data_IF_460216339674
#
_entry.id   IF_460216339674
#
_cell.length_a   1.000
_cell.length_b   1.000
_cell.length_c   1.000
_cell.angle_alpha   90.00
_cell.angle_beta   90.00
_cell.angle_gamma   90.00
#
_symmetry.space_group_name_H-M   'P 1'
#
loop_
_entity.id
_entity.type
_entity.pdbx_description
1 polymer ?
#
# COMPACT_ATOMS: atom_id res chain seq x y z
N UNK A 1 14.36 0.14 -9.80
CA UNK A 1 15.28 -0.44 -8.89
C UNK A 1 15.65 0.15 -8.12
N UNK A 2 15.49 0.53 -7.22
CA UNK A 2 15.94 1.81 -6.33
C UNK A 2 17.17 0.99 -5.16
N UNK A 3 18.05 1.49 -5.48
CA UNK A 3 19.03 1.06 -4.31
C UNK A 3 18.82 1.88 -3.31
N UNK A 4 18.56 0.86 -2.13
CA UNK A 4 18.75 1.37 -0.81
C UNK A 4 20.37 1.69 -0.10
N UNK A 5 20.40 2.97 -0.08
CA UNK A 5 21.32 3.72 0.43
C UNK A 5 22.17 3.06 1.86
N UNK A 6 23.46 2.81 1.27
CA UNK A 6 24.02 1.98 2.49
C UNK A 6 24.22 3.03 3.77
N UNK A 7 23.82 2.63 5.07
CA UNK A 7 24.58 3.15 6.03
C UNK A 7 25.77 3.63 6.37
N UNK A 8 26.15 4.77 6.45
CA UNK A 8 27.65 5.05 6.31
C UNK A 8 27.98 5.24 8.03
N UNK A 9 29.14 4.73 8.84
CA UNK A 9 29.81 4.88 9.86
C UNK A 9 29.70 3.05 10.66
N UNK A 10 30.64 3.11 11.66
CA UNK A 10 30.66 1.72 12.29
C UNK A 10 29.35 1.51 13.17
N UNK A 11 28.86 2.19 13.73
CA UNK A 11 28.25 2.48 15.09
C UNK A 11 26.69 2.10 14.14
N UNK A 12 26.22 2.27 12.87
CA UNK A 12 25.46 2.47 11.96
C UNK A 12 24.97 1.36 11.74
N UNK A 13 26.40 1.01 10.86
CA UNK A 13 26.48 -0.49 10.31
C UNK A 13 26.27 -2.00 11.76
N UNK A 14 26.67 -1.27 12.77
CA UNK A 14 26.43 -2.69 13.25
C UNK A 14 25.01 -2.66 14.28
N UNK A 15 24.16 -1.42 14.47
CA UNK A 15 23.19 -1.32 14.07
C UNK A 15 21.81 -1.53 13.08
N UNK A 16 22.54 -1.78 11.80
CA UNK A 16 22.07 -2.05 10.75
C UNK A 16 22.06 -3.52 10.79
N UNK A 17 23.22 -4.26 10.46
CA UNK A 17 23.53 -5.84 10.50
C UNK A 17 23.03 -5.91 11.86
N UNK A 18 22.86 -5.48 13.16
CA UNK A 18 22.10 -6.48 14.15
C UNK A 18 20.46 -6.42 13.83
N UNK A 19 20.29 -4.53 13.34
CA UNK A 19 18.31 -5.33 12.89
C UNK A 19 18.66 -6.03 11.78
N UNK A 20 19.06 -5.82 10.53
CA UNK A 20 19.04 -7.06 9.48
C UNK A 20 18.99 -8.58 9.59
N UNK A 21 19.94 -8.82 10.85
CA UNK A 21 20.28 -10.38 11.96
C UNK A 21 18.73 -10.47 12.09
N UNK A 22 18.49 -9.62 13.13
CA UNK A 22 17.17 -9.58 13.63
C UNK A 22 15.73 -9.72 12.98
N UNK A 23 15.83 -9.65 11.84
CA UNK A 23 14.73 -9.55 10.83
C UNK A 23 14.64 -10.84 10.65
N UNK A 24 16.45 -11.07 10.08
CA UNK A 24 16.13 -12.53 9.02
C UNK A 24 15.68 -13.55 10.11
N UNK A 25 15.88 -13.66 11.11
CA UNK A 25 15.79 -14.42 12.15
C UNK A 25 14.22 -14.77 12.38
N UNK A 26 13.63 -13.71 12.26
CA UNK A 26 12.22 -13.77 12.87
C UNK A 26 11.41 -13.98 11.66
N UNK A 27 12.05 -13.54 10.15
CA UNK A 27 11.18 -13.78 8.73
C UNK A 27 11.52 -15.58 8.35
N UNK A 28 12.59 -15.91 8.39
CA UNK A 28 13.18 -16.84 7.91
C UNK A 28 12.56 -18.31 8.68
N UNK A 29 12.90 -19.60 8.17
CA UNK A 29 11.68 -20.76 8.26
C UNK A 29 12.84 -20.82 9.39
N UNK A 30 14.57 -21.05 8.89
CA UNK A 30 15.22 -21.22 10.35
C UNK A 30 15.20 -20.64 11.42
N UNK A 31 14.83 -19.44 11.71
CA UNK A 31 14.86 -18.77 12.40
C UNK A 31 13.58 -19.19 13.78
N UNK A 32 12.43 -19.42 13.01
CA UNK A 32 11.53 -19.47 13.62
C UNK A 32 11.64 -21.18 14.13
N UNK A 33 12.23 -22.08 13.04
CA UNK A 33 12.47 -23.51 14.24
C UNK A 33 13.44 -23.22 14.87
N UNK A 34 14.22 -22.40 15.18
CA UNK A 34 15.34 -21.86 16.08
C UNK A 34 14.71 -21.64 17.49
N UNK A 35 13.74 -20.44 16.88
CA UNK A 35 12.57 -19.79 17.87
C UNK A 35 11.94 -21.08 18.42
N UNK A 36 11.39 -21.83 18.27
CA UNK A 36 10.87 -23.06 18.88
C UNK A 36 11.67 -23.90 19.17
N UNK A 37 12.38 -24.32 18.85
CA UNK A 37 13.68 -25.38 19.65
C UNK A 37 13.65 -25.40 20.84
N UNK A 38 14.23 -23.68 21.06
CA UNK A 38 15.04 -23.23 22.14
C UNK A 38 13.95 -22.86 23.29
N UNK A 39 12.78 -22.17 22.99
CA UNK A 39 11.39 -22.09 23.41
C UNK A 39 11.26 -23.35 24.45
N UNK A 40 11.29 -24.41 24.34
CA UNK A 40 10.69 -25.51 25.67
C UNK A 40 11.98 -25.27 26.69
N UNK A 41 13.40 -25.50 26.40
CA UNK A 41 14.24 -25.38 27.05
C UNK A 41 14.58 -24.29 27.63
N UNK A 42 14.65 -22.93 27.27
CA UNK A 42 14.44 -21.43 28.32
C UNK A 42 13.31 -21.89 29.31
N UNK A 43 12.51 -22.41 28.78
CA UNK A 43 10.85 -23.00 30.12
C UNK A 43 11.47 -23.64 30.78
N UNK A 44 12.17 -25.10 30.52
CA UNK A 44 12.98 -26.02 31.35
C UNK A 44 13.95 -25.19 31.89
N UNK A 45 14.75 -24.29 31.51
CA UNK A 45 15.51 -24.09 32.61
C UNK A 45 15.40 -22.41 33.00
N UNK A 46 13.69 -21.70 33.40
CA UNK A 46 13.52 -20.95 34.16
C UNK A 46 13.88 -19.69 33.51
N UNK A 47 14.04 -19.60 32.24
CA UNK A 47 14.60 -18.44 31.66
C UNK A 47 16.38 -18.33 31.41
N UNK A 48 17.44 -18.84 32.16
CA UNK A 48 18.58 -18.57 32.19
C UNK A 48 18.73 -18.61 30.55
N UNK A 49 18.09 -19.53 29.61
CA UNK A 49 18.41 -19.46 28.00
C UNK A 49 17.37 -18.48 27.26
N UNK A 50 18.19 -16.98 27.42
CA UNK A 50 17.05 -16.21 26.43
C UNK A 50 16.75 -16.29 25.88
N UNK A 51 15.50 -16.51 25.69
CA UNK A 51 14.56 -16.93 24.47
C UNK A 51 14.67 -15.29 23.55
N UNK A 52 14.93 -15.59 22.10
CA UNK A 52 14.86 -13.72 21.37
C UNK A 52 13.56 -13.30 21.32
N UNK A 53 13.46 -12.38 22.69
CA UNK A 53 12.24 -11.63 22.47
C UNK A 53 10.89 -11.65 21.94
N UNK A 54 10.41 -12.38 22.56
CA UNK A 54 9.12 -12.28 22.50
C UNK A 54 8.36 -11.42 23.40
N UNK A 55 7.59 -10.04 22.68
CA UNK A 55 6.94 -9.20 23.52
C UNK A 55 6.04 -9.74 24.11
N UNK A 56 5.83 -9.60 25.74
CA UNK A 56 5.05 -10.24 26.57
C UNK A 56 3.97 -9.86 25.85
N UNK A 57 2.97 -9.23 25.20
CA UNK A 57 2.40 -8.90 24.81
C UNK A 57 1.63 -9.62 23.12
N UNK A 58 2.72 -10.54 22.71
CA UNK A 58 2.56 -11.48 21.49
C UNK A 58 2.32 -12.53 22.10
N UNK A 59 3.37 -13.46 23.23
CA UNK A 59 3.21 -14.40 23.99
C UNK A 59 1.54 -14.24 24.81
N UNK A 60 1.26 -13.23 25.12
CA UNK A 60 -0.36 -13.19 26.15
C UNK A 60 -1.39 -13.46 24.88
N UNK A 61 -1.20 -13.19 23.35
CA UNK A 61 -2.03 -13.49 22.18
C UNK A 61 -2.18 -14.71 21.72
N UNK A 62 -0.80 -15.36 21.78
CA UNK A 62 -0.57 -16.79 21.49
C UNK A 62 -1.15 -17.75 22.59
N UNK A 63 -0.71 -17.45 23.87
CA UNK A 63 -1.75 -18.25 25.06
C UNK A 63 -3.23 -17.84 24.97
N UNK A 64 -3.82 -17.30 24.13
CA UNK A 64 -5.21 -16.80 23.89
C UNK A 64 -5.38 -17.26 22.71
N UNK A 65 -4.42 -17.61 21.57
CA UNK A 65 -4.98 -17.88 20.72
C UNK A 65 -5.09 -19.44 20.16
N UNK A 66 -3.95 -20.36 20.90
CA UNK A 66 -3.71 -21.67 20.61
C UNK A 66 -4.75 -22.72 21.45
N UNK A 67 -5.76 -23.62 21.08
CA UNK A 67 -6.48 -24.51 20.98
C UNK A 67 -5.13 -25.45 22.12
N UNK A 68 -4.91 -25.86 23.23
CA UNK A 68 -4.34 -26.61 24.11
C UNK A 68 -4.29 -28.15 23.74
N UNK A 69 -3.30 -28.43 23.02
CA UNK A 69 -2.53 -29.46 22.44
C UNK A 69 -2.47 -30.03 23.22
N UNK A 70 -3.23 -31.49 23.68
CA UNK A 70 -2.42 -32.37 24.91
C UNK A 70 -4.44 -32.82 25.49
N UNK A 71 -5.69 -32.23 25.03
CA UNK A 71 -6.62 -32.78 25.43
C UNK A 71 -7.07 -33.81 24.62
N UNK A 72 -7.55 -35.05 25.43
CA UNK A 72 -8.32 -36.68 25.10
C UNK A 72 -9.26 -36.62 24.55
N UNK A 73 -9.83 -37.07 23.25
CA UNK A 73 -10.73 -37.31 22.62
C UNK A 73 -12.28 -36.67 22.86
N UNK A 74 -13.06 -35.77 23.18
CA UNK A 74 -14.30 -35.72 23.97
C UNK A 74 -14.22 -34.47 24.95
N UNK A 75 -12.85 -33.67 25.62
CA UNK A 75 -13.11 -32.56 26.28
C UNK A 75 -13.39 -31.59 25.41
N UNK A 76 -14.69 -30.52 25.45
CA UNK A 76 -14.66 -29.52 24.81
C UNK A 76 -13.62 -28.10 25.77
N UNK A 77 -12.98 -27.69 25.66
CA UNK A 77 -12.08 -26.62 26.01
C UNK A 77 -13.46 -25.79 26.50
N UNK A 78 -13.60 -25.20 28.10
CA UNK A 78 -14.51 -24.11 28.16
C UNK A 78 -13.81 -23.03 27.67
N UNK A 79 -14.26 -22.11 26.91
CA UNK A 79 -14.13 -20.96 25.87
C UNK A 79 -13.22 -19.80 26.85
N UNK A 80 -11.94 -19.84 26.52
CA UNK A 80 -11.48 -18.90 27.67
C UNK A 80 -12.18 -17.33 27.68
N UNK A 81 -12.12 -16.93 29.25
CA UNK A 81 -13.14 -15.76 29.05
C UNK A 81 -12.00 -14.50 28.55
N UNK A 82 -13.27 -13.90 27.80
CA UNK A 82 -13.58 -12.69 27.39
C UNK A 82 -12.58 -12.30 27.23
N UNK A 83 -11.71 -10.94 26.54
CA UNK A 83 -10.09 -10.32 26.78
C UNK A 83 -11.10 -9.15 27.20
N UNK A 84 -9.80 -8.67 28.31
CA UNK A 84 -10.96 -7.57 29.03
C UNK A 84 -11.19 -6.15 27.73
N UNK A 85 -11.69 -5.45 27.87
CA UNK A 85 -12.28 -4.55 26.71
C UNK A 85 -10.91 -3.61 26.09
N UNK A 86 -10.36 -2.99 27.08
CA UNK A 86 -9.33 -2.41 26.64
C UNK A 86 -8.34 -3.24 25.56
N UNK A 87 -8.27 -4.46 25.78
CA UNK A 87 -7.31 -5.24 25.36
C UNK A 87 -7.84 -5.56 23.74
N UNK A 88 -8.99 -5.70 23.66
CA UNK A 88 -9.80 -6.20 22.55
C UNK A 88 -9.50 -5.29 21.75
N UNK A 89 -9.65 -3.66 22.27
CA UNK A 89 -9.81 -2.13 21.43
C UNK A 89 -8.87 -1.99 20.82
N UNK A 90 -7.34 -2.17 21.91
CA UNK A 90 -5.98 -2.25 21.64
C UNK A 90 -5.65 -3.11 20.06
N UNK A 91 -6.41 -4.11 20.44
CA UNK A 91 -5.47 -5.07 18.99
C UNK A 91 -6.26 -4.56 17.79
N UNK A 92 -7.66 -4.09 18.18
CA UNK A 92 -8.44 -3.79 17.05
C UNK A 92 -7.79 -2.52 16.01
N UNK A 93 -7.18 -1.31 16.67
CA UNK A 93 -6.38 -0.33 17.00
C UNK A 93 -4.81 -0.53 16.27
N UNK A 94 -4.43 -1.66 16.57
CA UNK A 94 -3.04 -1.67 16.10
C UNK A 94 -3.42 -2.36 14.92
N UNK A 95 -4.27 -3.40 14.56
CA UNK A 95 -4.75 -3.87 13.55
C UNK A 95 -5.27 -2.98 12.23
N UNK A 96 -5.83 -1.84 12.71
CA UNK A 96 -5.97 -0.73 11.47
C UNK A 96 -5.03 0.16 11.41
N UNK A 97 -4.38 0.49 12.51
CA UNK A 97 -3.42 1.25 12.28
C UNK A 97 -1.86 0.44 11.22
N UNK A 98 -1.70 -1.21 11.33
CA UNK A 98 -1.04 -1.74 10.40
C UNK A 98 -1.52 -1.76 8.87
N UNK A 99 -2.57 -1.22 8.62
CA UNK A 99 -3.49 -0.69 7.24
C UNK A 99 -3.81 0.77 6.89
N UNK A 100 -2.96 1.59 7.89
CA UNK A 100 -2.54 2.99 7.63
C UNK A 100 -1.73 3.37 6.10
N UNK A 101 -0.69 2.74 6.25
CA UNK A 101 0.49 2.67 5.48
C UNK A 101 -0.68 2.18 3.52
N UNK A 102 -0.97 1.02 3.33
CA UNK A 102 -1.79 0.78 1.94
C UNK A 102 -3.36 1.94 1.58
N UNK A 103 -3.67 2.65 3.04
CA UNK A 103 -4.37 3.35 2.66
C UNK A 103 -3.90 4.77 2.01
N UNK A 104 -2.52 5.11 2.84
CA UNK A 104 -1.83 6.39 2.25
C UNK A 104 -1.42 6.14 0.88
N UNK A 105 -1.11 4.98 0.52
CA UNK A 105 -0.54 4.83 -1.02
C UNK A 105 -1.42 4.54 -2.10
N UNK A 106 -3.08 3.88 -1.72
CA UNK A 106 -3.64 4.15 -2.19
C UNK A 106 -3.85 5.57 -2.21
N UNK A 107 -4.53 6.63 -1.43
CA UNK A 107 -4.54 8.36 -1.47
C UNK A 107 -3.32 8.61 -2.42
N UNK A 108 -2.30 8.15 -2.18
CA UNK A 108 -0.99 8.70 -3.52
C UNK A 108 -1.70 8.19 -4.68
N UNK A 109 -2.02 7.15 -5.30
CA UNK A 109 -2.34 6.49 -6.29
C UNK A 109 -3.84 7.37 -6.87
N UNK A 110 -4.72 7.98 -6.19
CA UNK A 110 -5.68 8.36 -6.64
C UNK A 110 -5.36 10.26 -6.93
N UNK A 111 -4.14 10.76 -6.20
CA UNK A 111 -3.71 12.10 -6.53
C UNK A 111 -3.73 12.28 -7.90
N UNK A 112 -3.20 11.23 -8.89
CA UNK A 112 -2.87 11.37 -10.03
C UNK A 112 -3.84 11.13 -10.93
N UNK A 113 -5.27 10.78 -10.44
CA UNK A 113 -5.85 10.49 -11.36
C UNK A 113 -6.85 12.16 -11.91
N UNK A 114 -7.64 12.26 -12.85
CA UNK A 114 -8.49 13.23 -13.22
C UNK A 114 -9.42 13.22 -12.60
N UNK A 115 -10.05 13.73 -11.61
CA UNK A 115 -11.39 14.04 -11.22
C UNK A 115 -12.15 13.87 -12.14
N UNK A 116 -12.02 14.67 -12.93
CA UNK A 116 -13.32 14.72 -14.16
C UNK A 116 -13.71 13.93 -14.70
N UNK A 117 -12.99 12.07 -15.10
CA UNK A 117 -13.33 11.14 -15.28
C UNK A 117 -13.85 10.38 -14.32
N UNK A 118 -12.73 10.49 -12.98
CA UNK A 118 -13.20 9.73 -12.53
C UNK A 118 -13.44 10.28 -10.48
N UNK A 119 -15.44 10.64 -10.88
CA UNK A 119 -15.73 11.11 -9.23
C UNK A 119 -15.51 10.44 -8.43
N UNK A 120 -15.12 8.93 -8.78
CA UNK A 120 -15.48 8.24 -7.19
C UNK A 120 -13.74 8.23 -6.82
N UNK A 121 -13.22 9.25 -7.29
CA UNK A 121 -11.82 9.36 -6.94
C UNK A 121 -11.94 10.34 -6.00
N UNK A 122 -12.85 11.63 -6.56
CA UNK A 122 -12.83 12.63 -5.54
C UNK A 122 -13.65 12.49 -4.06
N UNK A 123 -14.47 11.55 -4.18
CA UNK A 123 -15.30 11.14 -3.07
C UNK A 123 -14.65 10.35 -2.12
N UNK A 124 -13.39 9.57 -2.73
CA UNK A 124 -13.24 8.87 -2.06
C UNK A 124 -11.62 9.75 -1.09
N UNK A 125 -11.03 10.79 -2.11
CA UNK A 125 -9.91 11.83 -1.39
C UNK A 125 -10.44 13.09 -0.73
N UNK A 126 -12.39 13.06 -0.24
CA UNK A 126 -12.76 14.01 0.75
C UNK A 126 -12.88 13.17 1.84
N UNK A 127 -13.13 11.48 1.55
CA UNK A 127 -13.68 11.16 2.83
C UNK A 127 -12.02 10.16 3.50
N UNK A 128 -11.14 10.38 2.79
CA UNK A 128 -9.64 10.16 3.16
C UNK A 128 -9.17 11.44 4.18
N UNK A 129 -9.54 12.50 3.36
CA UNK A 129 -9.56 14.22 4.30
C UNK A 129 -10.38 14.18 5.69
N UNK A 130 -11.71 13.62 5.81
CA UNK A 130 -12.39 13.71 6.59
C UNK A 130 -12.80 12.58 7.54
N UNK A 131 -12.68 11.24 7.16
CA UNK A 131 -12.73 10.64 7.80
C UNK A 131 -11.98 9.39 8.47
N UNK A 132 -10.62 9.75 7.73
CA UNK A 132 -9.96 8.26 8.25
C UNK A 132 -9.59 9.12 9.53
N UNK A 133 -9.14 8.18 10.27
CA UNK A 133 -8.73 7.76 11.29
C UNK A 133 -7.25 8.34 11.50
N UNK A 134 -6.18 8.03 10.76
CA UNK A 134 -4.84 7.90 11.18
C UNK A 134 -4.63 9.32 10.64
N UNK A 135 -3.82 10.30 11.12
CA UNK A 135 -3.69 11.18 10.44
C UNK A 135 -2.78 11.33 9.36
N UNK A 136 -2.08 10.49 8.90
CA UNK A 136 -0.74 10.48 7.76
C UNK A 136 -1.75 10.29 6.64
N UNK A 137 -2.69 9.73 6.43
CA UNK A 137 -3.76 9.65 5.64
C UNK A 137 -4.35 10.80 5.10
N UNK A 138 -4.97 11.53 6.48
CA UNK A 138 -5.38 12.35 6.40
C UNK A 138 -4.45 13.98 5.63
N UNK A 139 -3.37 13.83 5.95
CA UNK A 139 -2.51 14.57 5.22
C UNK A 139 -2.36 14.45 3.80
N UNK A 140 -2.30 13.40 3.88
CA UNK A 140 -2.12 12.75 2.23
C UNK A 140 -2.71 13.21 1.14
N UNK A 141 -4.12 12.75 1.93
CA UNK A 141 -5.40 13.27 1.32
C UNK A 141 -5.35 15.02 0.96
N UNK A 142 -5.26 15.67 1.92
CA UNK A 142 -5.43 17.49 1.86
C UNK A 142 -4.08 17.53 1.07
N UNK A 143 -3.00 16.41 0.81
CA UNK A 143 -1.98 17.37 -0.34
C UNK A 143 -2.16 16.50 -1.67
N UNK A 144 -2.94 15.89 -2.04
CA UNK A 144 -3.57 14.92 -3.10
C UNK A 144 -4.05 15.98 -3.57
N UNK A 145 -5.21 16.45 -2.84
CA UNK A 145 -6.20 17.80 -3.17
C UNK A 145 -5.30 19.24 -3.78
N UNK A 146 -4.25 19.13 -2.62
CA UNK A 146 -3.34 20.56 -3.18
C UNK A 146 -2.93 20.65 -4.48
N UNK A 147 -2.60 19.00 -4.99
CA UNK A 147 -1.49 18.30 -6.19
C UNK A 147 -2.69 18.70 -7.47
N UNK A 148 -3.98 17.88 -7.28
CA UNK A 148 -4.86 17.44 -8.10
C UNK A 148 -5.68 18.56 -8.82
N UNK A 149 -7.19 18.27 -9.57
CA UNK A 149 -7.25 18.65 -10.62
C UNK A 149 -8.97 18.96 -10.08
N UNK A 150 -8.94 18.10 -8.50
CA UNK A 150 -10.44 17.98 -7.59
C UNK A 150 -11.00 19.42 -7.33
N UNK A 151 -11.33 20.33 -7.65
CA UNK A 151 -11.86 21.84 -7.44
C UNK A 151 -13.17 21.85 -7.57
N UNK A 152 -14.07 21.03 -6.41
CA UNK A 152 -15.30 20.61 -7.04
C UNK A 152 -16.11 21.87 -5.58
N UNK A 153 -17.38 21.77 -5.45
CA UNK A 153 -17.99 22.54 -4.26
C UNK A 153 -18.27 21.51 -3.13
N UNK A 154 -17.90 20.34 -3.56
CA UNK A 154 -17.88 18.83 -2.24
C UNK A 154 -16.18 19.45 -1.68
N UNK A 155 -15.40 19.25 -2.47
CA UNK A 155 -13.68 19.59 -1.79
C UNK A 155 -13.69 20.94 -1.55
N UNK A 156 -14.37 21.90 -1.81
CA UNK A 156 -13.95 23.39 -1.32
C UNK A 156 -14.71 23.21 0.16
N UNK A 157 -15.88 22.68 0.29
CA UNK A 157 -16.88 22.62 1.57
C UNK A 157 -15.69 21.53 2.50
N UNK A 158 -15.06 20.63 1.75
CA UNK A 158 -14.52 19.47 3.10
C UNK A 158 -13.46 20.07 3.05
N UNK A 159 -12.33 21.23 2.32
CA UNK A 159 -11.42 22.11 3.16
C UNK A 159 -11.69 23.12 3.42
N UNK A 160 -12.51 23.86 4.02
CA UNK A 160 -13.08 24.51 4.11
C UNK A 160 -13.37 24.12 6.09
N UNK A 161 -14.04 22.95 6.22
CA UNK A 161 -14.27 22.02 7.15
C UNK A 161 -12.79 21.58 8.40
N UNK A 162 -11.93 21.30 7.52
CA UNK A 162 -10.89 21.23 7.92
C UNK A 162 -10.01 22.14 8.31
N UNK A 163 -9.81 23.38 7.72
CA UNK A 163 -9.29 24.37 7.60
C UNK A 163 -9.59 25.40 9.41
N UNK A 164 -11.07 25.39 9.19
CA UNK A 164 -11.76 25.50 10.45
C UNK A 164 -11.64 25.40 11.68
N UNK A 165 -10.97 23.60 11.39
CA UNK A 165 -11.51 22.39 12.59
C UNK A 165 -13.21 22.55 12.78
N UNK A 166 -14.32 22.53 12.13
CA UNK A 166 -15.86 22.28 12.38
C UNK A 166 -15.50 20.52 12.29
N UNK A 167 -16.76 19.94 13.33
CA UNK A 167 -17.22 18.82 12.91
C UNK A 167 -19.05 19.02 12.17
N UNK A 168 -19.08 20.03 11.86
CA UNK A 168 -20.14 19.99 10.68
C UNK A 168 -21.26 19.31 9.84
N UNK A 169 -19.71 18.36 9.18
CA UNK A 169 -20.07 17.03 8.55
C UNK A 169 -19.91 15.75 9.21
N UNK A 170 -20.62 15.81 10.56
CA UNK A 170 -20.32 14.73 11.42
C UNK A 170 -19.32 14.04 11.64
N UNK A 171 -18.30 14.51 11.15
CA UNK A 171 -16.74 13.81 11.33
C UNK A 171 -16.14 15.03 12.68
N UNK A 172 -15.07 14.14 13.18
CA UNK A 172 -14.31 14.89 14.55
C UNK A 172 -13.47 16.20 13.66
N UNK A 173 -13.38 17.31 14.65
CA UNK A 173 -12.77 18.14 14.24
C UNK A 173 -11.31 17.95 13.91
N UNK A 174 -10.48 18.67 13.23
CA UNK A 174 -9.34 17.86 12.97
C UNK A 174 -8.38 19.28 13.71
N UNK A 175 -7.62 18.25 14.20
CA UNK A 175 -6.53 18.43 15.54
C UNK A 175 -5.06 18.64 15.00
N UNK A 176 -4.66 18.27 14.13
CA UNK A 176 -3.40 18.44 13.26
C UNK A 176 -2.95 19.51 12.81
N UNK A 177 -2.15 20.39 13.32
CA UNK A 177 -2.17 21.74 12.12
C UNK A 177 -1.26 21.49 10.55
N UNK A 178 -0.57 20.47 10.91
CA UNK A 178 0.07 20.20 9.92
C UNK A 178 -1.08 19.38 8.39
N UNK A 179 -1.80 19.03 8.70
CA UNK A 179 -3.57 18.76 7.97
C UNK A 179 -4.20 19.96 7.64
N UNK A 180 -4.08 20.81 8.65
CA UNK A 180 -4.87 22.09 8.58
C UNK A 180 -4.25 23.24 7.55
N UNK A 181 -3.00 23.07 7.33
CA UNK A 181 -1.54 23.96 6.56
C UNK A 181 -2.05 23.21 5.34
N UNK A 182 -2.08 22.25 4.85
CA UNK A 182 -1.80 21.72 3.31
C UNK A 182 -3.66 21.83 3.22
N UNK A 183 -4.63 21.77 3.76
CA UNK A 183 -5.91 21.82 3.48
C UNK A 183 -5.96 23.47 3.09
N UNK A 184 -5.44 24.18 3.69
CA UNK A 184 -5.49 25.78 3.52
C UNK A 184 -5.05 25.72 2.09
N UNK A 185 -3.72 25.07 1.72
CA UNK A 185 -3.08 25.50 0.66
C UNK A 185 -3.67 24.66 -0.85
N UNK A 186 -4.57 23.61 -0.18
CA UNK A 186 -5.37 23.36 -1.34
C UNK A 186 -6.49 24.18 -1.53
N UNK A 187 -7.44 24.65 -1.02
CA UNK A 187 -8.11 25.50 -0.53
C UNK A 187 -7.96 26.74 -1.60
N UNK A 188 -6.64 27.41 -0.89
CA UNK A 188 -5.99 28.46 -1.85
C UNK A 188 -6.10 28.29 -3.20
N UNK A 189 -5.33 26.68 -3.51
CA UNK A 189 -5.54 26.76 -5.14
C UNK A 189 -6.89 26.30 -5.94
N UNK A 190 -7.68 25.76 -4.89
CA UNK A 190 -9.12 25.81 -5.67
C UNK A 190 -9.62 26.94 -5.95
N UNK A 191 -9.87 28.09 -5.07
CA UNK A 191 -10.01 29.32 -5.78
C UNK A 191 -9.46 30.47 -6.53
N UNK A 192 -8.31 29.77 -7.14
CA UNK A 192 -7.32 30.57 -8.20
C UNK A 192 -7.65 29.61 -9.42
N UNK A 193 -8.36 28.25 -9.24
CA UNK A 193 -8.72 27.77 -10.07
C UNK A 193 -10.19 27.96 -11.03
N UNK A 194 -10.98 28.77 -10.25
CA UNK A 194 -12.25 28.78 -10.62
C UNK A 194 -13.28 27.40 -10.88
N UNK A 195 -14.08 28.26 -10.40
CA UNK A 195 -15.02 26.94 -9.94
C UNK A 195 -15.49 25.80 -11.36
N UNK A 196 -14.74 25.15 -12.26
CA UNK A 196 -15.21 24.30 -12.86
C UNK A 196 -15.90 22.83 -12.55
N UNK A 197 -16.83 22.85 -12.57
CA UNK A 197 -18.07 22.05 -12.34
C UNK A 197 -17.50 21.00 -13.32
N UNK A 198 -17.54 20.00 -12.86
CA UNK A 198 -17.11 18.62 -14.03
C UNK A 198 -18.20 18.25 -14.90
N UNK A 199 -17.73 18.29 -16.15
CA UNK A 199 -18.98 17.82 -17.26
C UNK A 199 -19.71 16.25 -16.67
N UNK A 200 -20.54 16.05 -16.33
CA UNK A 200 -21.61 14.68 -15.84
C UNK A 200 -21.93 13.66 -16.96
N UNK A 201 -20.91 14.31 -18.42
CA UNK A 201 -21.07 13.11 -19.14
C UNK A 201 -19.80 12.60 -20.05
N UNK A 202 -19.13 11.48 -19.85
CA UNK A 202 -17.96 11.68 -21.11
C UNK A 202 -17.99 12.05 -22.04
N UNK A 203 -17.23 12.54 -22.64
CA UNK A 203 -17.13 12.58 -24.40
C UNK A 203 -17.86 11.44 -25.06
N UNK A 204 -18.70 11.39 -25.55
CA UNK A 204 -19.38 10.32 -26.82
C UNK A 204 -18.11 10.18 -27.50
N UNK A 205 -17.50 9.10 -27.78
CA UNK A 205 -16.88 8.91 -28.66
C UNK A 205 -17.13 9.49 -30.10
N UNK A 206 -16.97 9.84 -31.23
CA UNK A 206 -16.81 9.93 -32.17
C UNK A 206 -17.42 8.61 -33.06
N UNK A 207 -19.14 8.39 -32.76
CA UNK A 207 -19.38 7.19 -33.41
C UNK A 207 -19.04 7.33 -35.40
N UNK A 208 -18.10 6.36 -35.21
CA UNK A 208 -17.66 6.70 -36.79
C UNK A 208 -18.92 6.55 -37.36
N UNK A 209 -18.88 7.44 -38.40
CA UNK A 209 -19.69 7.59 -39.73
C UNK A 209 -19.95 6.06 -40.13
N UNK A 210 -21.23 5.30 -39.72
CA UNK A 210 -21.21 4.03 -40.10
C UNK A 210 -21.84 4.41 -41.82
N UNK A 211 -20.05 4.34 -42.72
CA UNK A 211 -19.93 4.16 -44.04
C UNK A 211 -20.51 2.61 -44.60
N UNK A 212 -21.82 2.38 -45.65
CA UNK A 212 -22.11 1.60 -45.84
C UNK A 212 -21.93 0.49 -46.05
N UNK A 213 -22.78 -0.27 -45.54
CA UNK A 213 -22.67 -1.86 -45.98
C UNK A 213 -21.96 -2.54 -46.54
N UNK A 214 -20.41 -2.93 -46.89
CA UNK A 214 -19.75 -4.31 -47.34
C UNK A 214 -18.02 -3.76 -46.95
N UNK A 215 -17.61 -3.71 -46.23
CA UNK A 215 -16.17 -3.48 -45.49
C UNK A 215 -16.05 -4.13 -44.63
N UNK A 216 -16.32 -5.13 -43.66
CA UNK A 216 -16.12 -5.20 -42.11
C UNK A 216 -14.58 -6.11 -42.50
N UNK A 217 -13.31 -5.57 -42.48
CA UNK A 217 -11.88 -6.00 -42.56
C UNK A 217 -12.33 -6.90 -40.58
N UNK A 218 -12.45 -8.28 -40.65
CA UNK A 218 -12.32 -8.76 -39.36
C UNK A 218 -10.81 -8.64 -38.74
N UNK A 219 -10.68 -7.55 -37.88
CA UNK A 219 -9.66 -7.45 -37.22
C UNK A 219 -9.52 -8.18 -35.60
N UNK A 220 -8.83 -9.75 -35.74
CA UNK A 220 -9.61 -10.60 -34.87
C UNK A 220 -8.27 -10.03 -33.52
N UNK A 221 -9.10 -9.64 -32.48
CA UNK A 221 -8.68 -9.93 -31.12
C UNK A 221 -8.55 -10.96 -30.25
N UNK A 222 -6.85 -11.69 -30.87
CA UNK A 222 -6.74 -12.60 -29.60
C UNK A 222 -6.88 -12.60 -27.68
N UNK A 223 -8.22 -12.77 -27.48
CA UNK A 223 -7.62 -12.68 -25.70
C UNK A 223 -7.01 -13.95 -25.41
N UNK A 224 -5.75 -14.04 -24.58
CA UNK A 224 -5.47 -14.62 -23.73
C UNK A 224 -5.86 -15.28 -23.27
N UNK A 225 -6.03 -16.95 -23.42
CA UNK A 225 -6.51 -18.14 -23.21
C UNK A 225 -5.77 -18.48 -21.64
N UNK A 226 -6.59 -18.84 -21.08
CA UNK A 226 -6.75 -19.91 -19.54
C UNK A 226 -5.87 -20.28 -19.55
N UNK A 227 -5.23 -20.64 -18.42
CA UNK A 227 -3.94 -21.77 -17.56
C UNK A 227 -4.67 -22.57 -17.74
N UNK A 228 -4.62 -23.50 -18.58
CA UNK A 228 -4.15 -24.94 -18.59
C UNK A 228 -4.00 -25.71 -20.27
N UNK A 229 -2.72 -25.51 -20.54
CA UNK A 229 -2.13 -26.05 -21.70
C UNK A 229 -0.29 -25.99 -22.22
N UNK A 230 0.37 -26.22 -20.43
CA UNK A 230 1.82 -26.14 -20.64
C UNK A 230 2.00 -27.50 -20.12
N UNK A 231 1.84 -28.61 -21.44
CA UNK A 231 2.66 -29.92 -21.71
C UNK A 231 2.72 -30.15 -23.10
N UNK A 232 3.76 -30.55 -23.38
CA UNK A 232 4.17 -31.17 -24.94
C UNK A 232 4.30 -30.15 -26.39
N UNK A 233 5.80 -29.10 -26.43
CA UNK A 233 6.30 -29.74 -27.40
C UNK A 233 7.85 -29.60 -27.08
N UNK A 234 8.09 -30.51 -27.67
CA UNK A 234 9.98 -30.78 -27.07
C UNK A 234 11.03 -30.15 -28.39
N UNK A 235 11.88 -30.15 -28.20
CA UNK A 235 13.07 -29.32 -28.46
C UNK A 235 13.50 -29.78 -30.05
N UNK A 236 13.72 -28.59 -30.81
CA UNK A 236 14.65 -28.56 -31.69
C UNK A 236 15.19 -27.53 -32.00
N UNK A 237 16.69 -27.80 -32.32
CA UNK A 237 18.05 -26.14 -32.31
C UNK A 237 17.46 -25.50 -33.45
N UNK A 238 17.64 -24.36 -33.46
CA UNK A 238 17.68 -23.54 -34.19
C UNK A 238 19.13 -22.83 -34.19
N UNK A 239 19.96 -22.94 -35.44
CA UNK A 239 21.33 -22.25 -35.36
C UNK A 239 20.96 -20.68 -35.68
N UNK A 240 21.23 -19.91 -35.21
CA UNK A 240 21.25 -18.24 -35.75
C UNK A 240 22.71 -17.79 -35.11
N UNK A 241 23.18 -17.21 -36.14
CA UNK A 241 24.19 -16.39 -36.34
C UNK A 241 24.07 -15.07 -35.70
N UNK A 242 25.14 -14.08 -35.12
CA UNK A 242 25.66 -13.08 -34.49
C UNK A 242 25.45 -12.28 -35.02
N UNK A 243 25.05 -11.01 -34.22
CA UNK A 243 24.71 -9.33 -34.53
C UNK A 243 25.80 -9.00 -34.87
N UNK A 244 26.23 -8.26 -36.13
CA UNK A 244 27.35 -7.75 -36.77
C UNK A 244 27.79 -6.32 -35.62
N UNK A 245 28.72 -6.33 -34.72
CA UNK A 245 29.22 -5.61 -33.31
C UNK A 245 29.84 -3.96 -34.53
N UNK A 246 29.20 -2.68 -34.39
CA UNK A 246 29.49 -1.73 -34.27
C UNK A 246 31.22 -0.91 -34.08
N UNK A 247 32.02 -1.08 -34.83
CA UNK A 247 33.11 -0.68 -33.33
C UNK A 247 33.11 0.20 -33.03
N UNK A 248 34.31 0.59 -31.95
CA UNK A 248 34.11 1.75 -31.41
C UNK A 248 34.97 2.58 -31.87
N UNK A 249 35.86 2.54 -33.28
CA UNK A 249 36.45 3.10 -33.77
C UNK A 249 35.81 4.15 -34.65
N UNK A 250 34.54 3.82 -35.03
CA UNK A 250 33.58 4.48 -35.96
C UNK A 250 32.74 5.74 -35.50
N UNK A 251 32.43 5.32 -33.96
CA UNK A 251 32.06 6.03 -33.10
C UNK A 251 33.09 7.59 -32.63
N UNK A 252 34.26 7.32 -32.88
CA UNK A 252 34.82 8.61 -32.43
C UNK A 252 35.57 9.48 -34.01
N UNK A 253 34.97 8.76 -35.27
CA UNK A 253 35.06 9.41 -36.35
C UNK A 253 34.06 10.57 -36.44
N UNK A 254 33.05 10.59 -35.71
CA UNK A 254 31.73 11.42 -36.13
C UNK A 254 31.65 12.53 -35.23
N UNK A 255 32.77 12.51 -34.73
CA UNK A 255 32.88 13.95 -33.52
C UNK A 255 33.66 15.29 -33.73
N UNK A 256 34.49 15.11 -35.43
CA UNK A 256 34.94 16.51 -35.84
C UNK A 256 34.40 16.83 -37.20
N UNK A 257 33.67 17.13 -37.04
CA UNK A 257 32.49 17.80 -37.87
C UNK A 257 31.64 19.20 -37.54
#
# INVERSE_FOLDING_TARGET
>A
MIAAEEPRGFCANVAWLGRRTHLYCRTSNVGRFLANAVKPISKLTGGIIPSPNDNHFAAAVELHATKPAGMAPGATPKPPPPPPPGVAAAAQIKAEKAQAKIRREAVAFLAGLDCRYYPEAEAALIASLRADRDQCVRLEAARALATGCCCSPATVKALTICVTSSDEDGNPAERCSAVRQAALIALQRCEQCGATSAPTTPPEAPLGSVGDDNAAVQVGYNSPASADDVATRQLTPQVDSPPESVGLLDLWRSADR
#
